data_IF_885491125674
#
_entry.id   IF_885491125674
#
_cell.length_a   1.000
_cell.length_b   1.000
_cell.length_c   1.000
_cell.angle_alpha   90.00
_cell.angle_beta   90.00
_cell.angle_gamma   90.00
#
_symmetry.space_group_name_H-M   'P 1'
#
loop_
_entity.id
_entity.type
_entity.pdbx_description
1 polymer ?
#
# COMPACT_ATOMS: atom_id res chain seq x y z
N UNK A 1 22.40 -3.92 -8.65
CA UNK A 1 21.31 -3.18 -9.34
C UNK A 1 20.56 -3.40 -7.92
N UNK A 2 19.93 -2.43 -7.28
CA UNK A 2 19.21 -2.28 -5.95
C UNK A 2 18.01 -2.43 -6.44
N UNK A 3 17.27 -3.65 -6.52
CA UNK A 3 16.18 -3.69 -7.39
C UNK A 3 15.17 -2.85 -5.99
N UNK A 4 13.99 -1.84 -6.92
CA UNK A 4 13.10 -0.86 -5.45
C UNK A 4 12.55 -2.35 -4.44
N UNK A 5 12.21 -3.40 -5.26
CA UNK A 5 11.38 -4.46 -4.40
C UNK A 5 12.19 -5.51 -4.25
N UNK A 6 11.72 -6.62 -3.62
CA UNK A 6 12.29 -7.57 -2.96
C UNK A 6 12.43 -8.58 -4.34
N UNK A 7 13.02 -9.34 -4.64
CA UNK A 7 13.30 -10.27 -5.60
C UNK A 7 12.95 -11.62 -5.44
N UNK A 8 12.65 -12.36 -3.49
CA UNK A 8 12.75 -13.01 -3.02
C UNK A 8 10.85 -13.09 -2.64
N UNK A 9 9.95 -14.14 -3.58
CA UNK A 9 8.61 -14.38 -3.10
C UNK A 9 8.19 -15.22 -1.71
N UNK A 10 9.62 -14.91 -0.93
CA UNK A 10 9.70 -15.67 0.63
C UNK A 10 8.74 -14.74 1.63
N UNK A 11 7.78 -14.67 1.78
CA UNK A 11 6.59 -13.87 2.45
C UNK A 11 6.08 -12.86 2.19
N UNK A 12 6.07 -13.02 0.49
CA UNK A 12 4.78 -12.21 0.04
C UNK A 12 3.79 -11.47 0.18
N UNK A 13 3.39 -12.75 1.28
CA UNK A 13 1.55 -12.02 1.79
C UNK A 13 2.19 -10.78 2.74
N UNK A 14 3.14 -11.23 3.47
CA UNK A 14 3.58 -9.86 4.16
C UNK A 14 3.92 -8.71 4.15
N UNK A 15 3.75 -8.29 2.72
CA UNK A 15 4.38 -6.95 1.86
C UNK A 15 3.56 -6.76 0.30
N UNK A 16 2.74 -7.50 -0.11
CA UNK A 16 2.31 -7.85 -1.16
C UNK A 16 1.53 -5.94 -1.68
N UNK A 17 0.59 -6.18 -0.30
CA UNK A 17 -0.21 -4.69 -0.40
C UNK A 17 0.41 -3.74 -0.94
N UNK A 18 1.90 -3.74 0.07
CA UNK A 18 2.97 -2.31 -0.51
C UNK A 18 3.15 -2.30 -1.88
N UNK A 19 3.69 -3.64 -2.35
CA UNK A 19 3.83 -3.52 -3.78
C UNK A 19 2.68 -2.82 -4.68
N UNK A 20 1.67 -3.63 -4.68
CA UNK A 20 0.67 -2.99 -5.29
C UNK A 20 0.64 -1.57 -5.25
N UNK A 21 0.47 -1.27 -3.99
CA UNK A 21 -0.24 0.06 -3.35
C UNK A 21 0.96 1.00 -3.85
N UNK A 22 2.25 0.84 -4.22
CA UNK A 22 3.21 1.64 -5.06
C UNK A 22 3.27 1.43 -6.44
N UNK A 23 2.66 0.36 -6.90
CA UNK A 23 2.55 0.72 -8.41
C UNK A 23 1.13 0.94 -8.41
N UNK A 24 -0.14 0.98 -8.25
CA UNK A 24 -1.36 1.79 -8.57
C UNK A 24 -0.75 3.99 -7.67
N UNK A 25 0.13 3.99 -6.55
CA UNK A 25 0.66 5.41 -6.68
C UNK A 25 1.30 5.64 -7.49
N UNK A 26 2.41 5.17 -7.83
CA UNK A 26 3.60 5.45 -8.97
C UNK A 26 2.69 5.79 -10.24
N UNK A 27 2.17 5.12 -10.54
CA UNK A 27 1.37 5.33 -12.02
C UNK A 27 0.59 6.54 -11.55
N UNK A 28 -0.17 6.65 -11.06
CA UNK A 28 -0.74 8.13 -11.25
C UNK A 28 -0.37 9.47 -10.77
N UNK A 29 0.79 9.09 -9.78
CA UNK A 29 2.03 10.50 -9.24
C UNK A 29 2.69 11.25 -10.48
N UNK A 30 2.91 10.49 -11.50
CA UNK A 30 4.03 10.95 -12.68
C UNK A 30 3.24 10.66 -13.73
N UNK A 31 2.25 10.63 -14.04
CA UNK A 31 1.08 10.45 -15.01
C UNK A 31 0.16 11.66 -15.14
N UNK A 32 -0.38 11.79 -14.31
CA UNK A 32 -1.62 12.59 -13.90
C UNK A 32 -1.44 14.36 -13.57
N UNK A 33 -1.74 14.87 -14.11
CA UNK A 33 -1.54 16.47 -13.20
C UNK A 33 -1.73 16.56 -11.75
N UNK A 34 -1.68 17.31 -11.10
CA UNK A 34 -1.61 17.60 -9.60
C UNK A 34 -3.27 17.34 -9.59
N UNK A 35 -4.31 18.19 -10.18
CA UNK A 35 -5.50 18.20 -9.88
C UNK A 35 -6.26 17.01 -10.43
N UNK A 36 -5.63 16.07 -11.14
CA UNK A 36 -6.38 14.66 -11.28
C UNK A 36 -5.89 13.42 -10.60
N UNK A 37 -4.41 13.63 -10.00
CA UNK A 37 -4.11 12.88 -9.04
C UNK A 37 -5.19 12.76 -7.71
N UNK A 38 -5.17 14.40 -7.33
CA UNK A 38 -5.96 14.95 -5.90
C UNK A 38 -7.56 14.13 -6.42
N UNK A 39 -7.94 15.25 -7.62
CA UNK A 39 -9.48 13.83 -8.06
C UNK A 39 -10.20 12.32 -7.81
N UNK A 40 -8.28 11.62 -8.49
CA UNK A 40 -8.09 9.86 -7.95
C UNK A 40 -8.32 9.89 -6.81
N UNK A 41 -7.56 10.32 -6.20
CA UNK A 41 -7.64 9.87 -4.86
C UNK A 41 -9.04 10.23 -3.69
N UNK A 42 -9.89 11.61 -4.79
CA UNK A 42 -10.92 11.62 -3.72
C UNK A 42 -12.00 10.49 -3.91
N UNK A 43 -11.99 10.21 -5.55
CA UNK A 43 -12.75 8.86 -5.75
C UNK A 43 -11.96 7.70 -5.30
N UNK A 44 -11.00 7.05 -4.93
CA UNK A 44 -10.43 5.98 -4.27
C UNK A 44 -10.71 6.26 -2.67
N UNK A 45 -11.31 7.21 -1.86
CA UNK A 45 -11.63 7.20 -1.09
C UNK A 45 -13.11 7.26 -0.79
N UNK A 46 -13.61 7.53 -1.65
CA UNK A 46 -15.04 7.56 -1.52
C UNK A 46 -15.08 6.10 -1.79
N UNK A 47 -14.61 5.07 -2.72
CA UNK A 47 -14.95 3.96 -3.45
C UNK A 47 -14.35 2.90 -2.19
N UNK A 48 -13.34 3.24 -1.07
CA UNK A 48 -12.96 2.79 -0.13
C UNK A 48 -14.02 2.31 0.89
N UNK A 49 -14.40 3.79 1.46
CA UNK A 49 -15.84 4.00 1.80
C UNK A 49 -17.01 3.30 1.31
N UNK A 50 -17.61 3.07 0.62
CA UNK A 50 -18.69 2.44 -0.25
C UNK A 50 -18.99 0.90 -0.03
N UNK A 51 -17.17 0.44 0.00
CA UNK A 51 -16.77 -1.27 -0.16
C UNK A 51 -16.47 -1.61 1.18
N UNK A 52 -15.99 -0.78 2.30
CA UNK A 52 -15.36 -1.25 3.45
C UNK A 52 -17.11 -1.41 4.20
N UNK A 53 -18.04 -0.63 3.92
CA UNK A 53 -19.93 -0.96 3.97
C UNK A 53 -19.66 -2.81 3.69
N UNK A 54 -19.73 -3.29 2.39
CA UNK A 54 -19.84 -4.47 1.58
C UNK A 54 -18.80 -5.39 2.28
N UNK A 55 -17.28 -5.28 2.52
CA UNK A 55 -16.86 -5.95 3.12
C UNK A 55 -16.16 -6.18 3.90
N UNK A 56 -16.51 -5.15 4.97
CA UNK A 56 -15.71 -5.25 6.44
C UNK A 56 -14.78 -4.93 6.25
N UNK A 57 -14.67 -3.87 7.20
CA UNK A 57 -12.65 -3.93 7.65
C UNK A 57 -11.65 -4.97 8.18
N UNK A 58 -10.47 -5.32 7.56
CA UNK A 58 -9.73 -5.62 8.05
C UNK A 58 -8.42 -5.33 7.56
N UNK A 59 -6.91 -6.36 7.94
CA UNK A 59 -5.97 -5.76 7.61
C UNK A 59 -5.14 -5.65 6.41
N UNK A 60 -5.11 -4.75 6.21
CA UNK A 60 -3.41 -4.76 4.65
C UNK A 60 -2.64 -5.79 4.49
N UNK A 61 -2.13 -6.52 6.07
CA UNK A 61 -1.62 -7.73 6.11
C UNK A 61 -2.50 -9.38 5.69
N UNK A 62 -3.48 -8.92 5.50
CA UNK A 62 -4.31 -10.12 4.85
C UNK A 62 -4.84 -9.75 3.66
N UNK A 63 -4.34 -9.47 2.69
CA UNK A 63 -4.22 -8.83 1.38
C UNK A 63 -3.15 -9.55 1.18
N UNK A 64 -3.41 -11.08 0.39
CA UNK A 64 -2.15 -11.70 0.29
C UNK A 64 -2.99 -12.40 -1.44
N UNK A 65 -2.09 -13.56 -1.33
CA UNK A 65 -2.73 -14.35 -2.48
C UNK A 65 -4.10 -14.82 -2.31
N UNK A 66 -4.73 -15.32 -1.73
CA UNK A 66 -5.90 -15.45 -1.43
C UNK A 66 -6.78 -14.71 -2.11
N UNK A 67 -6.43 -13.22 -1.95
CA UNK A 67 -7.39 -12.15 -2.19
C UNK A 67 -7.73 -12.54 -3.89
N UNK A 68 -6.74 -12.94 -4.66
CA UNK A 68 -6.84 -13.01 -6.26
C UNK A 68 -7.82 -14.05 -6.33
N UNK A 69 -8.49 -15.02 -5.24
CA UNK A 69 -8.98 -15.90 -5.86
C UNK A 69 -10.81 -15.09 -5.52
N UNK A 70 -10.83 -13.79 -5.12
CA UNK A 70 -12.30 -13.34 -5.13
C UNK A 70 -12.63 -12.72 -6.27
N UNK A 71 -13.60 -12.34 -6.16
CA UNK A 71 -14.40 -11.41 -7.28
C UNK A 71 -13.13 -9.54 -7.83
N UNK A 72 -13.80 -9.48 -8.36
CA UNK A 72 -13.00 -8.51 -8.63
C UNK A 72 -13.32 -7.37 -8.11
N UNK A 73 -14.56 -7.18 -7.75
CA UNK A 73 -14.27 -5.41 -6.96
C UNK A 73 -14.20 -5.63 -5.65
N UNK A 74 -13.62 -6.76 -4.78
CA UNK A 74 -12.89 -7.22 -3.64
C UNK A 74 -11.58 -7.06 -4.05
N UNK A 75 -11.04 -7.29 -5.28
CA UNK A 75 -9.62 -6.95 -5.19
C UNK A 75 -9.07 -5.74 -5.21
N UNK A 76 -10.00 -4.93 -6.40
CA UNK A 76 -9.95 -3.57 -6.67
C UNK A 76 -9.86 -2.50 -5.08
N UNK A 77 -10.69 -3.49 -4.25
CA UNK A 77 -11.00 -2.69 -2.93
C UNK A 77 -9.42 -2.53 -2.09
N UNK A 78 -8.50 -3.85 -2.32
CA UNK A 78 -7.56 -3.59 -1.66
C UNK A 78 -6.83 -2.79 -1.80
N UNK A 79 -6.79 -2.40 -3.51
CA UNK A 79 -5.41 -2.10 -4.39
C UNK A 79 -6.14 -0.03 -3.47
N UNK A 80 -7.49 -0.25 -4.00
CA UNK A 80 -7.52 1.55 -3.46
C UNK A 80 -7.09 1.39 -2.38
N UNK A 81 -7.30 0.89 -0.95
CA UNK A 81 -6.58 1.14 0.00
C UNK A 81 -5.20 1.06 0.50
N UNK A 82 -4.28 0.07 -0.49
CA UNK A 82 -3.07 -0.29 -0.54
C UNK A 82 -2.48 1.32 -1.37
N UNK A 83 -3.50 1.93 -2.26
CA UNK A 83 -3.27 3.29 -2.61
C UNK A 83 -2.82 4.59 -1.80
N UNK A 84 -4.15 4.60 -1.08
CA UNK A 84 -3.76 5.81 0.31
C UNK A 84 -3.76 5.67 1.20
N UNK A 85 -2.86 4.02 1.44
CA UNK A 85 -1.87 4.04 2.51
C UNK A 85 -0.62 4.41 1.61
N UNK A 86 -0.07 4.24 0.63
CA UNK A 86 1.13 4.63 -0.10
C UNK A 86 1.37 5.67 0.18
N UNK A 87 0.17 6.78 -0.74
CA UNK A 87 -0.24 7.99 -0.29
C UNK A 87 0.37 8.44 0.74
N UNK A 88 -0.33 7.79 2.03
CA UNK A 88 -0.49 8.33 3.32
C UNK A 88 1.48 8.48 3.96
N UNK A 89 1.77 7.06 3.62
CA UNK A 89 3.11 7.12 3.85
C UNK A 89 4.12 8.34 3.00
N UNK A 90 4.10 8.53 1.55
CA UNK A 90 4.55 9.83 1.29
C UNK A 90 4.75 11.00 1.92
N UNK A 91 3.10 11.02 1.91
CA UNK A 91 2.59 12.48 3.00
C UNK A 91 3.72 12.47 4.24
N UNK A 92 3.85 11.60 4.69
CA UNK A 92 4.16 11.31 6.00
C UNK A 92 5.74 11.45 6.02
N UNK A 93 6.48 10.90 5.20
CA UNK A 93 8.24 11.18 4.50
C UNK A 93 8.61 11.56 3.53
N UNK A 94 7.32 12.53 3.19
CA UNK A 94 7.90 13.65 1.98
C UNK A 94 8.30 13.44 0.63
N UNK A 95 8.39 12.35 0.49
CA UNK A 95 8.41 11.59 -1.26
C UNK A 95 8.45 9.81 -1.22
N UNK A 96 8.56 9.90 -2.76
CA UNK A 96 8.38 8.21 -2.94
C UNK A 96 9.49 7.42 -2.10
N UNK A 97 11.09 8.06 -2.87
CA UNK A 97 11.98 7.47 -2.47
C UNK A 97 12.27 6.85 -1.49
N UNK A 98 11.85 8.31 -0.33
CA UNK A 98 12.32 7.73 1.13
C UNK A 98 10.88 7.01 1.85
N UNK A 99 10.29 6.46 1.09
CA UNK A 99 9.10 5.64 1.50
C UNK A 99 9.62 4.10 0.71
N UNK A 100 10.45 4.02 -0.70
CA UNK A 100 10.98 2.70 -0.88
C UNK A 100 12.74 2.63 0.22
N UNK A 101 13.34 3.54 0.58
CA UNK A 101 14.26 3.64 1.50
C UNK A 101 13.49 2.80 3.00
N UNK A 102 12.57 3.44 3.44
CA UNK A 102 12.01 2.53 4.76
C UNK A 102 11.59 1.46 4.48
N UNK A 103 11.05 0.89 3.28
CA UNK A 103 10.50 -0.14 3.10
C UNK A 103 12.35 -1.37 2.83
N UNK A 104 13.45 -0.75 2.26
CA UNK A 104 14.20 -1.44 2.15
C UNK A 104 14.76 -0.91 3.92
N UNK A 105 14.61 -0.76 4.40
CA UNK A 105 15.18 -0.78 6.16
C UNK A 105 14.30 -1.71 6.53
N UNK A 106 13.30 -1.98 6.55
CA UNK A 106 12.40 -3.07 6.88
C UNK A 106 12.85 -4.45 6.49
N UNK A 107 13.07 -4.54 5.14
CA UNK A 107 13.53 -5.58 4.43
C UNK A 107 14.81 -6.13 5.04
N UNK A 108 15.94 -5.53 5.65
CA UNK A 108 17.11 -5.75 6.26
C UNK A 108 17.15 -5.66 7.57
N UNK A 109 16.21 -6.17 8.09
CA UNK A 109 15.55 -6.52 9.47
C UNK A 109 15.80 -8.06 9.89
N UNK A 110 15.24 -8.40 10.98
CA UNK A 110 14.67 -10.04 10.66
C UNK A 110 13.44 -10.62 10.45
N UNK A 111 12.73 -9.08 10.14
CA UNK A 111 11.46 -9.21 9.36
C UNK A 111 10.12 -9.77 10.58
N UNK A 112 10.78 -9.44 11.78
CA UNK A 112 9.63 -10.12 13.45
C UNK A 112 8.29 -9.71 13.04
N UNK A 113 8.17 -8.79 12.32
CA UNK A 113 6.66 -7.58 11.85
C UNK A 113 6.84 -7.71 10.37
N UNK A 114 5.18 -7.89 9.73
CA UNK A 114 4.59 -7.80 8.86
C UNK A 114 5.38 -6.05 8.67
N UNK A 115 5.55 -5.68 7.26
CA UNK A 115 5.88 -4.40 7.02
C UNK A 115 4.97 -3.12 7.55
N UNK A 116 3.65 -3.36 7.05
CA UNK A 116 2.32 -2.64 8.09
C UNK A 116 2.55 -1.96 9.08
N UNK A 117 2.75 -3.56 10.24
CA UNK A 117 2.80 -2.98 11.87
C UNK A 117 4.54 -2.66 11.61
N UNK A 118 5.43 -2.85 11.43
CA UNK A 118 6.87 -2.54 11.54
C UNK A 118 6.66 -0.70 11.01
N UNK A 119 6.09 -0.29 9.88
CA UNK A 119 5.65 0.90 9.38
C UNK A 119 4.81 1.59 10.46
N UNK A 120 3.89 1.41 11.76
CA UNK A 120 3.37 1.40 12.95
C UNK A 120 4.06 1.56 13.98
N UNK A 121 4.88 0.82 14.10
CA UNK A 121 6.45 0.73 15.09
C UNK A 121 6.82 1.93 15.07
N UNK A 122 7.42 1.42 13.71
CA UNK A 122 8.57 3.24 13.24
C UNK A 122 7.70 4.88 13.58
N UNK A 123 6.44 4.26 13.98
CA UNK A 123 5.65 5.76 13.39
C UNK A 123 5.76 6.61 12.23
N UNK A 124 5.48 5.69 11.18
CA UNK A 124 5.82 6.20 9.71
C UNK A 124 4.28 6.49 9.54
N UNK A 125 3.45 5.86 10.03
CA UNK A 125 1.58 5.70 9.95
C UNK A 125 1.26 5.59 11.67
N UNK A 126 -0.05 6.21 11.60
CA UNK A 126 -0.62 5.64 12.41
C UNK A 126 -1.49 4.54 12.54
N UNK A 127 -2.39 4.52 11.49
CA UNK A 127 -2.61 3.18 10.73
C UNK A 127 -3.19 2.83 9.37
N UNK A 128 -3.20 2.02 8.56
CA UNK A 128 -3.78 1.74 7.52
C UNK A 128 -5.16 2.60 7.23
N UNK A 129 -5.40 2.63 5.95
CA UNK A 129 -6.71 3.47 5.80
C UNK A 129 -7.52 2.52 5.58
#
# INVERSE_FOLDING_TARGET
MVGHFLDDFDGYDSYIWFEEGMVEYISRKYFLTEEEFQAEKICNQSLVELFQKKYSWHSLNDFGSSTYDKNYASIFYEYWRSFLTVDKLVENLGSVQAVLDSYHLWANTEKTLPLLNWFVQQKLIEKEI
#
